data_IF_369913277004
#
_entry.id   IF_369913277004
#
_cell.length_a   1.000
_cell.length_b   1.000
_cell.length_c   1.000
_cell.angle_alpha   90.00
_cell.angle_beta   90.00
_cell.angle_gamma   90.00
#
_symmetry.space_group_name_H-M   'P 1'
#
loop_
_entity.id
_entity.type
_entity.pdbx_description
1 polymer ?
#
# COMPACT_ATOMS: atom_id res chain seq x y z
N UNK A 1 -25.99 3.46 4.68
CA UNK A 1 -26.87 4.47 6.66
C UNK A 1 -26.24 3.86 7.27
N UNK A 2 -26.33 5.25 7.99
CA UNK A 2 -25.25 5.25 8.94
C UNK A 2 -26.03 4.62 10.41
N UNK A 3 -27.38 4.08 10.50
CA UNK A 3 -27.77 3.09 11.51
C UNK A 3 -26.75 1.93 11.67
N UNK A 4 -26.80 1.92 12.94
CA UNK A 4 -25.99 0.48 13.64
C UNK A 4 -24.03 0.71 13.68
N UNK A 5 -23.88 1.87 13.08
CA UNK A 5 -22.37 2.18 12.78
C UNK A 5 -21.86 2.55 14.36
N UNK A 6 -20.58 1.88 14.50
CA UNK A 6 -19.66 2.65 16.11
C UNK A 6 -19.08 3.52 15.33
N UNK A 7 -19.10 4.88 16.11
CA UNK A 7 -18.20 5.79 16.13
C UNK A 7 -17.56 6.35 17.03
N UNK A 8 -16.44 6.32 17.32
CA UNK A 8 -15.75 6.59 18.04
C UNK A 8 -15.54 8.23 18.05
N UNK A 9 -15.61 9.27 19.19
CA UNK A 9 -15.17 10.80 18.84
C UNK A 9 -14.07 11.10 19.95
N UNK A 10 -13.19 11.57 19.39
CA UNK A 10 -12.07 12.06 20.18
C UNK A 10 -12.05 13.74 19.97
N UNK A 11 -12.92 14.37 21.31
CA UNK A 11 -12.73 16.30 21.23
C UNK A 11 -12.86 16.56 22.45
N UNK A 12 -12.05 17.86 23.07
CA UNK A 12 -12.10 18.46 23.90
C UNK A 12 -13.28 19.55 24.34
N UNK A 13 -13.49 20.03 23.03
CA UNK A 13 -14.91 20.96 23.60
C UNK A 13 -16.09 19.76 23.99
N UNK A 14 -16.17 20.26 25.23
CA UNK A 14 -17.84 19.51 25.30
C UNK A 14 -19.19 19.56 24.54
N UNK A 15 -19.41 20.86 23.89
CA UNK A 15 -19.82 21.61 23.29
C UNK A 15 -20.02 21.31 22.10
N UNK A 16 -18.97 21.23 21.39
CA UNK A 16 -19.19 20.48 20.43
C UNK A 16 -18.96 19.29 20.07
N UNK A 17 -18.58 18.38 20.79
CA UNK A 17 -18.34 16.84 21.00
C UNK A 17 -19.98 16.73 21.70
N UNK A 18 -20.70 17.04 22.57
CA UNK A 18 -22.52 17.18 22.46
C UNK A 18 -23.24 16.75 21.48
N UNK A 19 -22.61 18.27 20.42
CA UNK A 19 -23.18 18.58 19.00
C UNK A 19 -23.21 17.89 18.22
N UNK A 20 -21.99 16.86 17.61
CA UNK A 20 -21.71 15.64 16.82
C UNK A 20 -22.68 14.70 17.48
N UNK A 21 -22.21 14.12 18.58
CA UNK A 21 -22.77 13.16 19.64
C UNK A 21 -24.33 12.95 19.31
N UNK A 22 -25.49 14.01 19.24
CA UNK A 22 -26.64 14.57 19.51
C UNK A 22 -27.05 13.58 17.80
N UNK A 23 -26.18 14.62 16.91
CA UNK A 23 -26.32 14.24 15.58
C UNK A 23 -26.15 12.68 15.16
N UNK A 24 -25.13 12.06 15.14
CA UNK A 24 -25.03 10.94 15.47
C UNK A 24 -25.95 9.59 15.91
N UNK A 25 -26.63 9.98 17.16
CA UNK A 25 -27.29 9.53 17.73
C UNK A 25 -28.64 9.60 17.12
N UNK A 26 -28.91 10.36 16.53
CA UNK A 26 -30.54 10.92 15.63
C UNK A 26 -30.42 9.95 14.72
N UNK A 27 -28.85 9.52 13.49
CA UNK A 27 -29.08 8.83 12.45
C UNK A 27 -29.06 7.23 13.08
N UNK A 28 -28.79 6.67 13.82
CA UNK A 28 -28.76 6.09 14.46
C UNK A 28 -27.37 5.03 14.47
N UNK A 29 -26.86 5.61 14.67
CA UNK A 29 -25.27 5.12 15.09
C UNK A 29 -25.08 5.24 16.88
N UNK A 30 -23.80 3.97 16.84
CA UNK A 30 -23.61 3.71 18.63
C UNK A 30 -22.16 4.98 18.57
N UNK A 31 -22.31 5.25 19.64
CA UNK A 31 -21.25 6.89 19.68
C UNK A 31 -20.57 6.50 21.15
N UNK A 32 -19.34 6.13 20.74
CA UNK A 32 -18.45 6.06 22.12
C UNK A 32 -17.51 7.73 21.98
N UNK A 33 -17.55 8.08 23.28
CA UNK A 33 -16.82 9.85 23.29
C UNK A 33 -15.44 9.81 24.49
N UNK A 34 -14.82 10.08 23.91
CA UNK A 34 -13.40 10.28 24.48
C UNK A 34 -12.55 11.59 24.79
N UNK A 35 -12.42 12.57 25.47
CA UNK A 35 -12.38 14.28 25.92
C UNK A 35 -10.46 14.09 25.91
N UNK A 36 -9.84 13.35 25.12
CA UNK A 36 -7.95 13.57 24.92
C UNK A 36 -8.10 12.11 24.57
N UNK A 37 -6.85 12.19 23.56
CA UNK A 37 -6.14 11.42 23.07
C UNK A 37 -5.74 10.17 23.47
N UNK A 38 -5.24 10.12 25.01
CA UNK A 38 -5.37 8.70 26.06
C UNK A 38 -6.57 8.14 25.76
N UNK A 39 -7.44 8.71 26.44
CA UNK A 39 -9.06 8.34 26.35
C UNK A 39 -9.33 7.24 25.55
N UNK A 40 -9.08 8.50 24.17
CA UNK A 40 -9.30 7.70 22.60
C UNK A 40 -8.51 6.08 22.73
N UNK A 41 -7.34 6.34 22.80
CA UNK A 41 -6.32 4.80 22.72
C UNK A 41 -6.70 3.65 24.07
N UNK A 42 -7.35 4.08 24.82
CA UNK A 42 -8.38 3.34 25.52
C UNK A 42 -9.51 2.85 25.21
N UNK A 43 -10.17 3.57 24.41
CA UNK A 43 -11.58 3.47 24.29
C UNK A 43 -11.08 2.32 22.56
N UNK A 44 -9.95 2.80 22.06
CA UNK A 44 -9.77 1.60 20.95
C UNK A 44 -9.03 0.51 21.55
N UNK A 45 -9.01 0.15 23.04
CA UNK A 45 -8.13 -1.15 23.44
C UNK A 45 -9.64 -1.70 23.60
N UNK A 46 -10.92 -1.35 23.98
CA UNK A 46 -11.82 -2.06 24.69
C UNK A 46 -12.81 -2.56 22.96
N UNK A 47 -12.55 -2.06 21.97
CA UNK A 47 -12.97 -2.35 20.98
C UNK A 47 -12.76 -0.98 19.75
N UNK A 48 -13.06 -1.97 18.43
CA UNK A 48 -12.30 -1.22 16.99
C UNK A 48 -13.62 -0.46 16.26
N UNK A 49 -14.14 0.81 16.24
CA UNK A 49 -15.07 1.11 15.81
C UNK A 49 -15.06 1.11 14.13
N UNK A 50 -15.99 1.74 13.65
CA UNK A 50 -16.31 1.75 12.11
C UNK A 50 -15.82 3.00 12.00
N UNK A 51 -15.73 4.04 12.46
CA UNK A 51 -15.05 5.55 12.17
C UNK A 51 -14.15 6.34 13.50
N UNK A 52 -13.16 6.75 13.23
CA UNK A 52 -12.81 7.85 14.34
C UNK A 52 -12.94 8.95 13.61
N UNK A 53 -13.63 9.78 15.00
CA UNK A 53 -13.69 10.98 14.54
C UNK A 53 -12.55 12.42 15.63
N UNK A 54 -11.96 12.76 15.22
CA UNK A 54 -10.50 13.40 15.98
C UNK A 54 -10.55 14.69 16.15
N UNK A 55 -10.18 15.98 17.04
CA UNK A 55 -9.55 16.81 16.57
C UNK A 55 -8.21 17.17 16.63
N UNK A 56 -7.43 18.34 16.10
CA UNK A 56 -6.27 18.10 16.26
C UNK A 56 -5.74 18.93 17.65
N UNK A 57 -6.62 20.05 17.99
CA UNK A 57 -6.20 20.91 18.62
C UNK A 57 -6.57 20.35 20.65
N UNK A 58 -6.07 19.37 20.78
CA UNK A 58 -6.66 18.57 22.02
C UNK A 58 -5.40 18.90 22.88
N UNK A 59 -5.60 18.83 24.41
CA UNK A 59 -4.44 18.85 25.85
C UNK A 59 -4.20 17.37 25.38
N UNK A 60 -2.84 17.51 26.57
CA UNK A 60 -2.16 15.98 26.81
C UNK A 60 -1.55 15.26 26.34
N UNK A 61 -2.36 14.85 24.74
CA UNK A 61 -1.71 13.80 23.99
C UNK A 61 -2.71 14.52 22.51
N UNK A 62 -1.79 15.39 22.01
CA UNK A 62 -2.12 16.11 20.54
C UNK A 62 -3.11 15.45 19.87
N UNK A 63 -3.78 15.74 18.93
CA UNK A 63 -4.69 14.91 17.64
C UNK A 63 -3.72 14.59 16.85
N UNK A 64 -2.03 15.18 16.31
CA UNK A 64 -1.66 14.55 15.93
C UNK A 64 -1.30 13.17 16.33
N UNK A 65 -0.39 13.90 17.44
CA UNK A 65 0.53 12.43 18.00
C UNK A 65 -0.43 10.99 18.00
N UNK A 66 -2.00 11.33 18.66
CA UNK A 66 -2.75 10.58 18.56
C UNK A 66 -3.36 9.92 16.90
N UNK A 67 -3.36 10.44 16.04
CA UNK A 67 -3.52 10.20 14.59
C UNK A 67 -2.53 9.35 14.45
N UNK A 68 -1.03 9.68 14.66
CA UNK A 68 0.27 8.85 14.37
C UNK A 68 -0.18 7.69 14.89
N UNK A 69 -0.11 7.72 15.95
CA UNK A 69 -0.11 6.35 16.73
C UNK A 69 -1.25 5.02 16.13
N UNK A 70 -2.77 5.90 16.15
CA UNK A 70 -3.40 4.96 15.54
C UNK A 70 -3.40 4.55 14.11
N UNK A 71 -2.43 5.47 13.42
CA UNK A 71 -2.09 4.69 12.17
C UNK A 71 -1.21 4.20 12.11
N UNK A 72 -0.08 3.95 12.95
CA UNK A 72 0.40 2.44 13.22
C UNK A 72 -0.46 1.27 13.50
N UNK A 73 -0.79 1.38 14.43
CA UNK A 73 -0.98 0.54 15.47
C UNK A 73 -2.84 -0.29 15.16
N UNK A 74 -3.86 0.85 14.21
CA UNK A 74 -4.92 0.60 14.21
C UNK A 74 -5.51 1.17 12.25
N UNK A 75 -4.10 0.61 11.14
CA UNK A 75 -4.43 1.14 10.03
C UNK A 75 -6.07 0.65 9.15
N UNK A 76 -6.64 -0.10 9.83
CA UNK A 76 -7.53 -0.38 9.02
C UNK A 76 -8.86 0.61 9.43
N UNK A 77 -8.87 1.34 10.36
CA UNK A 77 -9.87 2.44 11.36
C UNK A 77 -9.89 3.69 10.61
N UNK A 78 -10.76 3.97 9.49
CA UNK A 78 -10.65 5.31 8.36
C UNK A 78 -10.43 6.34 9.68
N UNK A 79 -9.95 7.15 9.81
CA UNK A 79 -10.03 8.65 10.51
C UNK A 79 -10.44 10.05 9.73
N UNK A 80 -11.25 10.47 10.08
CA UNK A 80 -11.64 11.96 9.91
C UNK A 80 -11.30 12.83 10.83
N UNK A 81 -10.48 14.02 10.22
CA UNK A 81 -9.77 15.01 11.45
C UNK A 81 -10.85 16.33 11.43
N UNK A 82 -11.23 16.88 12.44
CA UNK A 82 -12.16 17.60 12.41
C UNK A 82 -11.54 18.77 13.42
N UNK A 83 -10.34 20.29 12.72
CA UNK A 83 -9.69 20.88 13.19
C UNK A 83 -10.38 22.64 13.16
N UNK A 84 -9.98 23.38 14.25
CA UNK A 84 -10.58 24.83 14.24
C UNK A 84 -9.21 25.46 13.41
N UNK A 85 -8.15 24.65 13.25
CA UNK A 85 -7.35 25.46 12.00
C UNK A 85 -7.25 24.62 10.67
N UNK A 86 -7.52 25.44 9.56
CA UNK A 86 -7.14 25.02 8.42
C UNK A 86 -6.12 25.76 7.92
N UNK A 87 -5.01 24.93 8.22
CA UNK A 87 -4.07 25.47 8.10
C UNK A 87 -3.26 24.54 6.75
N UNK A 88 -2.87 24.63 5.57
CA UNK A 88 -2.31 23.65 5.22
C UNK A 88 -1.42 22.64 5.18
N UNK A 89 -0.51 23.05 6.66
CA UNK A 89 0.61 22.56 6.56
C UNK A 89 -0.19 21.10 7.82
N UNK A 90 -1.32 21.18 8.47
CA UNK A 90 -1.61 20.49 9.28
C UNK A 90 -2.26 19.81 8.18
N UNK A 91 -3.55 19.94 7.56
CA UNK A 91 -3.75 18.92 6.72
C UNK A 91 -2.94 18.11 5.89
N UNK A 92 -1.74 18.64 5.56
CA UNK A 92 -0.81 18.28 4.52
C UNK A 92 -0.46 16.57 5.86
N UNK A 93 -0.57 17.23 7.00
CA UNK A 93 0.65 16.41 8.07
C UNK A 93 -0.71 15.09 8.16
N UNK A 94 -1.43 15.59 8.33
CA UNK A 94 -3.18 14.60 8.38
C UNK A 94 -2.91 13.59 7.52
N UNK A 95 -3.04 13.83 5.98
CA UNK A 95 -2.88 13.17 5.29
C UNK A 95 -1.75 12.57 4.70
N UNK A 96 -0.88 12.81 5.40
CA UNK A 96 0.38 11.45 5.46
C UNK A 96 0.19 10.38 6.29
N UNK A 97 -0.66 10.51 7.05
CA UNK A 97 -0.72 9.38 8.05
C UNK A 97 -2.11 8.59 7.62
N UNK A 98 -2.88 8.54 6.52
CA UNK A 98 -3.72 7.91 6.18
C UNK A 98 -5.25 8.75 6.38
N UNK A 99 -5.22 9.72 7.49
CA UNK A 99 -6.68 10.51 6.90
C UNK A 99 -7.64 10.32 6.11
N UNK A 100 -8.64 10.24 6.30
CA UNK A 100 -9.73 9.61 5.11
C UNK A 100 -10.14 11.04 4.50
N UNK A 101 -10.79 11.88 5.71
CA UNK A 101 -10.63 13.47 5.10
C UNK A 101 -10.66 14.44 6.75
N UNK A 102 -10.68 15.87 6.18
CA UNK A 102 -10.48 16.31 6.94
C UNK A 102 -11.41 17.65 6.64
N UNK A 103 -12.20 18.12 8.02
CA UNK A 103 -13.47 18.85 8.26
C UNK A 103 -12.72 20.24 9.03
N UNK A 104 -13.16 21.45 8.67
CA UNK A 104 -12.49 22.51 8.90
C UNK A 104 -13.83 23.01 10.19
N UNK A 105 -13.70 23.57 11.19
CA UNK A 105 -14.58 23.86 12.39
C UNK A 105 -14.80 25.44 12.28
N UNK A 106 -15.83 26.30 12.10
CA UNK A 106 -17.47 25.70 12.61
C UNK A 106 -17.95 24.73 11.37
N UNK A 107 -18.48 23.76 11.71
CA UNK A 107 -19.46 22.64 11.05
C UNK A 107 -20.18 23.77 10.57
N UNK A 108 -20.55 24.86 10.28
CA UNK A 108 -22.12 25.96 9.91
C UNK A 108 -23.20 24.72 9.35
N UNK A 109 -22.79 24.04 8.91
CA UNK A 109 -23.54 22.76 8.15
C UNK A 109 -23.38 21.31 8.82
N UNK A 110 -23.69 20.60 9.80
CA UNK A 110 -23.74 19.34 10.26
C UNK A 110 -23.76 17.84 8.99
N UNK A 111 -24.63 18.46 8.06
CA UNK A 111 -24.85 17.70 6.53
C UNK A 111 -23.28 17.42 5.86
N UNK A 112 -22.24 18.46 5.98
CA UNK A 112 -21.19 18.05 5.57
C UNK A 112 -20.56 16.74 6.53
N UNK A 113 -20.72 16.57 7.49
CA UNK A 113 -20.13 15.25 8.42
C UNK A 113 -20.65 14.24 7.93
N UNK A 114 -22.02 14.60 7.78
CA UNK A 114 -22.86 13.68 7.56
C UNK A 114 -22.39 12.88 6.19
N UNK A 115 -21.93 13.80 5.32
CA UNK A 115 -21.57 13.67 3.67
C UNK A 115 -20.17 12.58 3.94
N UNK A 116 -19.27 13.75 4.71
CA UNK A 116 -18.04 13.15 5.11
C UNK A 116 -18.27 11.99 5.79
N UNK A 117 -18.73 11.47 6.26
CA UNK A 117 -18.99 9.87 7.25
C UNK A 117 -19.76 9.34 6.26
N UNK A 118 -21.00 9.37 5.60
CA UNK A 118 -21.11 8.38 4.49
C UNK A 118 -19.98 8.07 3.67
N UNK A 119 -19.46 9.17 2.61
CA UNK A 119 -18.13 8.99 1.85
C UNK A 119 -17.23 8.16 2.28
N UNK A 120 -16.61 8.18 3.92
CA UNK A 120 -15.96 7.37 4.33
C UNK A 120 -16.09 6.16 4.84
N UNK A 121 -17.35 5.94 5.39
CA UNK A 121 -18.04 4.69 5.85
C UNK A 121 -18.32 3.69 4.20
N UNK A 122 -18.72 4.61 2.96
CA UNK A 122 -19.15 3.73 1.94
C UNK A 122 -17.44 3.89 1.39
N UNK A 123 -16.89 4.81 1.86
CA UNK A 123 -15.23 3.91 1.27
C UNK A 123 -14.92 2.85 1.79
N UNK A 124 -15.11 2.68 3.04
CA UNK A 124 -15.06 1.37 3.80
C UNK A 124 -15.85 0.11 3.94
N UNK A 125 -17.00 0.56 3.34
CA UNK A 125 -17.67 -0.38 2.55
C UNK A 125 -17.37 -0.60 1.59
N UNK A 126 -16.98 -0.01 0.16
CA UNK A 126 -16.08 0.35 -0.71
C UNK A 126 -14.86 0.12 -0.44
N UNK A 127 -13.77 -0.89 0.88
CA UNK A 127 -12.93 -0.91 1.50
C UNK A 127 -12.80 -2.44 1.74
N UNK A 128 -13.87 -2.55 2.19
CA UNK A 128 -14.46 -4.38 2.47
C UNK A 128 -15.10 -4.15 1.06
N UNK A 129 -14.69 -3.35 0.43
CA UNK A 129 -15.21 -4.51 -0.78
C UNK A 129 -14.20 -3.02 -1.91
N UNK A 130 -12.88 -2.95 -1.39
CA UNK A 130 -11.60 -2.04 -2.37
C UNK A 130 -10.63 -3.63 -2.09
N UNK A 131 -11.03 -4.39 -1.07
CA UNK A 131 -10.87 -5.60 -1.16
C UNK A 131 -11.78 -6.16 -2.32
N UNK A 132 -12.85 -5.86 -2.87
CA UNK A 132 -13.85 -5.97 -3.92
C UNK A 132 -13.35 -5.02 -5.52
N UNK A 133 -12.34 -4.70 -5.27
CA UNK A 133 -11.90 -4.35 -6.90
C UNK A 133 -11.25 -5.87 -7.23
N UNK A 134 -10.91 -6.58 -6.49
CA UNK A 134 -10.29 -7.39 -6.79
C UNK A 134 -11.50 -8.82 -7.43
N UNK A 135 -12.65 -8.47 -6.57
CA UNK A 135 -13.84 -9.29 -6.65
C UNK A 135 -14.99 -8.83 -7.43
N UNK A 136 -15.09 -7.50 -7.77
CA UNK A 136 -16.01 -6.81 -8.57
C UNK A 136 -15.47 -7.41 -10.12
N UNK A 137 -13.68 -7.31 -10.24
CA UNK A 137 -13.36 -7.88 -11.56
C UNK A 137 -12.96 -8.90 -12.28
N UNK A 138 -13.59 -10.44 -10.94
CA UNK A 138 -14.35 -11.33 -10.99
C UNK A 138 -15.74 -11.67 -10.78
N UNK A 139 -16.34 -10.47 -10.42
CA UNK A 139 -17.58 -10.80 -10.30
C UNK A 139 -18.39 -10.46 -11.63
N UNK A 140 -19.27 -11.12 -12.74
CA UNK A 140 -19.89 -10.98 -13.34
C UNK A 140 -21.28 -10.25 -13.18
N UNK A 141 -21.36 -9.02 -12.45
CA UNK A 141 -22.09 -8.57 -12.84
C UNK A 141 -22.62 -7.51 -14.01
N UNK A 142 -23.70 -7.66 -15.11
CA UNK A 142 -23.96 -7.39 -16.29
C UNK A 142 -24.10 -5.46 -15.72
N UNK A 143 -23.95 -5.19 -14.92
CA UNK A 143 -25.06 -3.29 -14.57
C UNK A 143 -23.48 -2.89 -14.47
N UNK A 144 -22.30 -3.31 -14.45
CA UNK A 144 -21.18 -2.71 -13.65
C UNK A 144 -19.97 -2.62 -14.44
N UNK A 145 -20.08 -3.39 -15.52
CA UNK A 145 -19.48 -3.32 -17.03
C UNK A 145 -18.94 -1.78 -17.02
N UNK A 146 -20.06 -1.09 -17.51
CA UNK A 146 -19.98 0.14 -18.26
C UNK A 146 -19.70 1.17 -17.00
N UNK A 147 -19.40 1.09 -15.58
CA UNK A 147 -18.05 2.01 -14.96
C UNK A 147 -17.05 1.83 -14.75
N UNK A 148 -16.79 0.32 -14.78
CA UNK A 148 -15.39 0.05 -15.03
C UNK A 148 -14.78 -0.24 -16.10
N UNK A 149 -15.22 0.20 -17.45
CA UNK A 149 -14.73 0.18 -18.76
C UNK A 149 -14.68 1.74 -18.43
N UNK A 150 -15.50 2.51 -18.54
CA UNK A 150 -15.45 4.40 -18.29
C UNK A 150 -13.64 4.40 -17.36
N UNK A 151 -13.56 3.94 -16.31
CA UNK A 151 -12.67 4.29 -16.04
C UNK A 151 -11.21 3.70 -16.46
N UNK A 152 -11.23 2.70 -16.83
CA UNK A 152 -10.42 1.68 -18.16
C UNK A 152 -10.01 2.78 -18.84
N UNK A 153 -11.10 2.98 -20.20
CA UNK A 153 -10.87 3.92 -21.09
C UNK A 153 -10.03 5.10 -20.69
N UNK A 154 -10.50 5.74 -18.98
CA UNK A 154 -10.24 7.17 -19.48
C UNK A 154 -8.47 7.07 -18.95
N UNK A 155 -8.23 5.88 -18.18
CA UNK A 155 -6.69 5.22 -17.62
C UNK A 155 -6.00 5.03 -19.43
N UNK A 156 -6.88 4.79 -20.22
CA UNK A 156 -6.18 4.45 -21.35
C UNK A 156 -6.18 5.86 -22.29
N UNK A 157 -6.89 7.19 -21.80
CA UNK A 157 -7.27 7.92 -22.47
C UNK A 157 -6.31 9.13 -22.14
N UNK A 158 -5.86 8.99 -21.22
CA UNK A 158 -5.30 10.00 -20.35
C UNK A 158 -3.83 8.93 -19.29
N UNK A 159 -2.51 8.84 -20.03
CA UNK A 159 -1.36 8.06 -19.62
C UNK A 159 -1.03 9.05 -18.53
N UNK A 160 -1.14 10.33 -18.35
CA UNK A 160 -0.77 11.24 -17.29
C UNK A 160 -1.39 11.14 -16.31
N UNK A 161 -2.77 10.40 -15.97
CA UNK A 161 -3.16 10.30 -14.97
C UNK A 161 -2.84 8.98 -14.25
N UNK A 162 -3.24 7.66 -15.44
CA UNK A 162 -2.49 6.65 -15.36
C UNK A 162 -1.02 6.72 -14.29
N UNK A 163 -0.24 7.50 -14.89
CA UNK A 163 1.24 7.72 -14.33
C UNK A 163 0.98 8.06 -12.92
N UNK A 164 0.33 9.35 -12.78
CA UNK A 164 0.11 9.46 -11.26
C UNK A 164 -0.40 9.01 -10.04
N UNK A 165 -1.56 7.95 -10.66
CA UNK A 165 -1.89 7.36 -9.71
C UNK A 165 -1.16 6.01 -9.70
N UNK A 166 -0.27 5.31 -10.64
CA UNK A 166 0.42 4.07 -10.06
C UNK A 166 1.99 4.86 -9.27
N UNK A 167 2.62 6.15 -9.50
CA UNK A 167 3.15 6.67 -8.73
C UNK A 167 2.66 6.79 -7.44
N UNK A 168 1.46 7.40 -7.27
CA UNK A 168 0.50 7.46 -6.07
C UNK A 168 0.15 6.11 -5.25
N UNK A 169 0.18 4.93 -5.85
CA UNK A 169 0.12 4.03 -5.40
C UNK A 169 1.57 2.76 -4.86
N UNK A 170 2.54 4.11 -5.42
CA UNK A 170 3.95 2.97 -4.97
C UNK A 170 4.28 3.18 -3.15
N UNK A 171 4.25 1.96 -2.24
CA UNK A 171 4.69 1.72 -1.23
C UNK A 171 5.78 2.78 -0.86
N UNK A 172 6.05 2.89 0.75
CA UNK A 172 7.62 3.41 1.35
C UNK A 172 8.55 3.09 0.61
N UNK A 173 9.38 3.45 0.34
CA UNK A 173 11.11 3.14 0.21
C UNK A 173 11.70 2.29 1.25
N UNK A 174 11.05 2.31 2.03
CA UNK A 174 11.80 1.82 3.52
C UNK A 174 10.82 1.15 3.96
N UNK A 175 11.08 -0.61 4.37
CA UNK A 175 10.30 -1.14 5.25
C UNK A 175 10.76 -2.12 6.59
N UNK A 176 10.69 -2.17 6.96
CA UNK A 176 10.79 -3.35 7.90
C UNK A 176 10.46 -4.12 8.82
N UNK A 177 10.58 -5.33 9.63
CA UNK A 177 10.12 -6.12 10.15
C UNK A 177 11.29 -7.35 10.42
N UNK A 178 11.26 -6.54 12.27
CA UNK A 178 12.06 -7.76 13.06
C UNK A 178 13.54 -7.18 12.52
N UNK A 179 14.53 -7.84 12.49
CA UNK A 179 16.37 -7.73 11.95
C UNK A 179 16.51 -7.31 10.77
N UNK A 180 15.15 -7.44 9.89
CA UNK A 180 15.64 -7.65 8.34
C UNK A 180 15.05 -5.56 7.78
N UNK A 181 15.48 -5.50 6.96
CA UNK A 181 15.33 -3.76 6.25
C UNK A 181 14.76 -4.32 4.84
N UNK A 182 14.00 -3.99 4.34
CA UNK A 182 13.06 -3.96 2.68
C UNK A 182 14.11 -2.44 2.25
N UNK A 183 14.90 -2.29 0.86
CA UNK A 183 14.30 -1.18 0.63
C UNK A 183 14.40 -0.89 -1.06
N UNK A 184 13.59 -0.12 -1.61
CA UNK A 184 14.02 0.10 -2.64
C UNK A 184 14.52 1.18 -3.84
N UNK A 185 15.12 1.37 -4.72
CA UNK A 185 15.16 2.49 -5.60
C UNK A 185 15.00 2.40 -6.46
N UNK A 186 13.89 3.35 -7.67
CA UNK A 186 13.56 3.36 -8.72
C UNK A 186 14.92 4.71 -9.63
N UNK A 187 15.07 4.78 -10.87
CA UNK A 187 15.86 5.72 -11.70
C UNK A 187 14.82 5.67 -12.75
N UNK A 188 13.96 6.31 -13.04
CA UNK A 188 13.32 6.50 -14.01
C UNK A 188 13.03 7.76 -14.75
N UNK A 189 13.09 8.19 -16.18
CA UNK A 189 12.15 9.35 -16.57
C UNK A 189 10.87 9.93 -16.02
N UNK A 190 10.75 11.18 -15.58
CA UNK A 190 9.41 11.46 -15.38
C UNK A 190 8.48 11.30 -16.46
N UNK A 191 8.82 11.19 -18.05
CA UNK A 191 8.03 12.01 -18.89
C UNK A 191 6.98 9.84 -19.54
N UNK A 192 7.78 9.15 -18.56
CA UNK A 192 7.66 7.67 -19.04
C UNK A 192 6.47 6.57 -17.88
N UNK A 193 6.04 5.55 -18.59
CA UNK A 193 4.80 4.98 -18.04
C UNK A 193 5.88 4.04 -16.10
N UNK A 194 5.10 4.04 -15.47
CA UNK A 194 6.29 3.69 -14.38
C UNK A 194 6.35 2.15 -14.12
N UNK A 195 7.65 1.98 -13.35
CA UNK A 195 7.64 0.34 -13.05
C UNK A 195 7.45 0.70 -11.88
N UNK A 196 5.85 -0.55 -11.87
CA UNK A 196 5.37 -0.21 -10.02
C UNK A 196 6.21 -1.26 -9.17
N UNK A 197 6.26 -1.24 -8.22
CA UNK A 197 6.54 -2.19 -6.91
C UNK A 197 5.31 -2.08 -6.00
N UNK A 198 5.24 -3.64 -5.34
CA UNK A 198 4.64 -3.31 -4.38
C UNK A 198 4.79 -4.64 -3.47
N UNK A 199 4.74 -4.11 -2.27
CA UNK A 199 5.56 -5.16 -1.37
C UNK A 199 4.45 -5.44 0.20
N UNK A 200 4.29 -6.48 0.36
CA UNK A 200 3.46 -6.90 2.10
C UNK A 200 4.29 -8.36 2.39
N UNK A 201 4.50 -7.50 4.10
CA UNK A 201 5.18 -8.82 4.82
C UNK A 201 3.76 -9.29 5.58
N UNK A 202 4.14 -11.05 5.12
CA UNK A 202 3.15 -11.52 5.94
C UNK A 202 3.31 -12.23 7.66
N UNK A 203 1.98 -12.52 7.78
CA UNK A 203 2.39 -12.55 9.71
C UNK A 203 3.19 -13.55 9.90
N UNK A 204 4.11 -14.76 8.70
CA UNK A 204 4.89 -15.50 9.14
C UNK A 204 5.83 -15.16 9.02
N UNK A 205 6.04 -13.79 8.98
CA UNK A 205 7.57 -13.43 8.56
C UNK A 205 8.15 -13.41 7.02
N UNK A 206 7.64 -14.10 6.32
CA UNK A 206 7.62 -13.48 4.52
C UNK A 206 7.23 -12.43 4.34
N UNK A 207 8.12 -11.88 2.91
CA UNK A 207 7.98 -10.98 2.50
C UNK A 207 7.73 -11.13 0.54
N UNK A 208 6.07 -11.03 0.23
CA UNK A 208 5.62 -10.97 -0.98
C UNK A 208 6.03 -9.99 -1.50
N UNK A 209 6.79 -9.83 -2.83
CA UNK A 209 6.62 -8.51 -3.64
C UNK A 209 6.89 -9.10 -5.04
N UNK A 210 6.33 -7.88 -5.66
CA UNK A 210 6.47 -7.90 -7.35
C UNK A 210 7.06 -6.26 -7.81
N UNK A 211 7.39 -6.41 -8.86
CA UNK A 211 7.37 -5.77 -10.12
C UNK A 211 7.19 -5.58 -11.15
N UNK A 212 6.14 -4.69 -11.66
CA UNK A 212 5.71 -4.58 -13.11
C UNK A 212 6.35 -3.54 -14.26
N UNK A 213 6.31 -3.98 -15.41
CA UNK A 213 6.74 -2.28 -16.23
C UNK A 213 5.28 -2.34 -16.79
N UNK A 214 4.72 -0.84 -16.36
CA UNK A 214 3.58 -0.50 -16.90
C UNK A 214 3.78 0.04 -18.80
N UNK A 215 5.33 0.31 -18.94
CA UNK A 215 5.51 0.72 -20.24
C UNK A 215 5.59 -0.79 -21.44
N UNK A 216 5.46 -1.75 -20.94
CA UNK A 216 5.62 -3.13 -21.90
C UNK A 216 4.47 -3.69 -22.31
N UNK A 217 3.30 -2.92 -21.57
CA UNK A 217 2.07 -3.07 -21.78
C UNK A 217 1.32 -1.47 -22.70
N UNK A 218 2.00 -0.83 -22.67
CA UNK A 218 1.63 -0.06 -23.80
C UNK A 218 -0.17 0.63 -23.07
N UNK A 219 -0.44 0.80 -24.05
CA UNK A 219 -1.84 1.58 -23.93
C UNK A 219 -2.80 0.73 -22.64
N UNK A 220 -2.56 -0.47 -22.57
CA UNK A 220 -3.34 -1.07 -21.78
C UNK A 220 -2.37 -1.38 -20.09
N UNK A 221 -1.33 -1.01 -20.37
CA UNK A 221 -0.35 -0.89 -19.30
C UNK A 221 -0.50 -0.72 -17.73
N UNK A 222 -1.49 0.43 -17.77
CA UNK A 222 -1.61 0.66 -16.62
C UNK A 222 -2.96 -0.04 -15.82
N UNK A 223 -4.20 -0.02 -16.85
CA UNK A 223 -4.81 -0.62 -16.22
C UNK A 223 -4.55 -2.40 -15.87
N UNK A 224 -3.62 -3.16 -16.80
CA UNK A 224 -3.00 -4.33 -16.69
C UNK A 224 -2.23 -4.42 -15.32
N UNK A 225 -1.38 -3.68 -15.13
CA UNK A 225 -0.65 -3.61 -13.45
C UNK A 225 -1.97 -3.55 -12.63
N UNK A 226 -2.66 -2.34 -12.60
CA UNK A 226 -3.64 -2.06 -11.32
C UNK A 226 -4.79 -3.21 -11.16
N UNK A 227 -5.23 -4.13 -12.03
CA UNK A 227 -5.90 -5.54 -12.18
C UNK A 227 -4.83 -6.30 -11.45
N UNK A 228 -3.35 -6.45 -11.93
CA UNK A 228 -2.32 -7.15 -11.04
C UNK A 228 -2.26 -7.33 -9.82
N UNK A 229 -2.33 -5.98 -9.39
CA UNK A 229 -2.17 -5.44 -7.88
C UNK A 229 -3.27 -5.90 -7.07
N UNK A 230 -4.52 -5.83 -8.14
CA UNK A 230 -5.98 -6.40 -6.97
C UNK A 230 -5.84 -7.90 -7.14
N UNK A 231 -5.63 -8.91 -7.77
CA UNK A 231 -5.24 -10.29 -7.98
C UNK A 231 -4.30 -10.43 -7.17
N UNK A 232 -3.13 -9.87 -6.69
CA UNK A 232 -2.16 -10.52 -6.18
C UNK A 232 -1.97 -10.01 -4.51
N UNK A 233 -3.20 -9.28 -4.36
CA UNK A 233 -3.76 -8.19 -2.98
C UNK A 233 -4.82 -9.81 -2.40
N UNK A 234 -5.68 -9.95 -3.47
CA UNK A 234 -6.62 -11.04 -3.28
C UNK A 234 -6.16 -12.50 -3.21
N UNK A 235 -4.66 -12.85 -3.67
CA UNK A 235 -4.29 -13.95 -3.08
C UNK A 235 -3.54 -14.02 -2.20
N UNK A 236 -3.11 -12.90 -1.66
CA UNK A 236 -2.75 -13.07 -0.18
C UNK A 236 -3.56 -13.05 0.85
N UNK A 237 -4.88 -12.44 0.45
CA UNK A 237 -5.57 -13.05 1.32
C UNK A 237 -6.40 -13.83 1.72
N UNK A 238 -6.71 -14.72 0.64
CA UNK A 238 -7.26 -15.39 0.85
C UNK A 238 -6.66 -17.26 0.83
N UNK A 239 -5.26 -16.93 1.05
CA UNK A 239 -4.40 -18.31 1.50
C UNK A 239 -3.32 -17.58 2.24
N UNK A 240 -4.37 -17.61 3.44
CA UNK A 240 -3.45 -17.52 4.96
C UNK A 240 -2.41 -18.50 4.77
N UNK A 241 -1.10 -18.75 4.84
CA UNK A 241 0.03 -19.46 5.49
C UNK A 241 0.30 -20.88 4.80
N UNK A 242 -0.48 -21.67 4.67
CA UNK A 242 -0.12 -22.97 4.03
C UNK A 242 0.85 -23.11 3.23
N UNK A 243 0.46 -22.81 1.80
CA UNK A 243 1.54 -23.02 0.43
C UNK A 243 1.51 -21.69 -0.01
N UNK A 244 2.37 -20.87 0.22
CA UNK A 244 2.79 -19.61 -0.81
C UNK A 244 3.64 -19.73 -1.67
N UNK A 245 3.42 -20.69 -2.64
CA UNK A 245 3.87 -21.18 -4.06
C UNK A 245 3.88 -19.83 -5.11
N UNK A 246 4.95 -19.37 -5.36
CA UNK A 246 5.15 -18.40 -6.57
C UNK A 246 4.21 -18.86 -7.97
N UNK A 247 4.42 -19.96 -8.44
CA UNK A 247 3.94 -20.82 -9.38
C UNK A 247 2.26 -20.42 -9.35
N UNK A 248 1.75 -20.64 -8.04
CA UNK A 248 0.44 -20.92 -7.81
C UNK A 248 0.07 -19.10 -8.04
N UNK A 249 0.53 -18.51 -7.31
CA UNK A 249 0.17 -16.79 -7.29
C UNK A 249 0.42 -16.71 -8.91
N UNK A 250 1.73 -16.86 -9.90
CA UNK A 250 1.12 -16.56 -11.12
C UNK A 250 0.36 -17.14 -11.86
N UNK A 251 -0.34 -18.44 -11.76
CA UNK A 251 -1.58 -19.21 -12.37
C UNK A 251 -2.95 -18.07 -11.75
N UNK A 252 -2.94 -17.75 -10.49
CA UNK A 252 -3.98 -17.28 -10.82
C UNK A 252 -4.17 -15.33 -11.14
N UNK A 253 -3.00 -15.08 -11.30
CA UNK A 253 -3.10 -13.88 -11.88
C UNK A 253 -3.22 -14.13 -13.33
N UNK A 254 -2.47 -15.19 -13.85
CA UNK A 254 -2.68 -15.10 -15.49
C UNK A 254 -4.59 -15.38 -15.53
N UNK A 255 -4.75 -16.18 -14.91
CA UNK A 255 -6.04 -16.48 -14.62
C UNK A 255 -7.15 -15.49 -15.13
N UNK A 256 -6.80 -14.66 -13.98
CA UNK A 256 -7.96 -13.50 -13.89
C UNK A 256 -7.26 -12.33 -14.92
N UNK A 257 -6.26 -12.24 -15.58
CA UNK A 257 -5.70 -11.62 -16.56
C UNK A 257 -6.57 -11.89 -17.81
N UNK A 258 -6.55 -13.10 -18.18
CA UNK A 258 -7.17 -13.75 -19.13
C UNK A 258 -8.85 -13.79 -19.20
N UNK A 259 -9.59 -13.63 -17.87
CA UNK A 259 -11.16 -13.38 -17.66
C UNK A 259 -11.42 -11.66 -18.15
N UNK A 260 -10.37 -10.78 -17.51
CA UNK A 260 -10.92 -9.33 -18.05
C UNK A 260 -10.56 -8.79 -18.82
N UNK A 261 -10.22 -9.51 -20.14
CA UNK A 261 -10.98 -9.26 -21.69
C UNK A 261 -9.45 -7.38 -22.36
N UNK A 262 -9.08 -7.04 -21.37
CA UNK A 262 -7.93 -5.46 -21.32
C UNK A 262 -7.15 -5.82 -21.03
N UNK A 263 -6.43 -7.18 -20.58
CA UNK A 263 -5.19 -7.65 -19.79
C UNK A 263 -4.18 -8.22 -20.90
N UNK A 264 -2.88 -7.24 -20.77
CA UNK A 264 -1.71 -7.40 -21.62
C UNK A 264 -1.26 -8.34 -21.61
N UNK A 265 -0.09 -8.96 -22.20
CA UNK A 265 1.16 -9.58 -21.52
C UNK A 265 2.25 -8.42 -20.96
N UNK A 266 2.89 -8.49 -19.76
CA UNK A 266 3.45 -7.69 -19.06
C UNK A 266 5.04 -8.06 -18.79
N UNK A 267 5.97 -7.31 -18.22
CA UNK A 267 7.12 -7.44 -18.30
C UNK A 267 7.00 -7.50 -16.42
N UNK A 268 7.73 -8.37 -15.94
CA UNK A 268 7.82 -8.26 -14.60
C UNK A 268 8.72 -9.41 -13.83
N UNK A 269 8.93 -9.08 -12.31
CA UNK A 269 9.38 -10.12 -11.46
C UNK A 269 8.53 -10.60 -9.87
N UNK A 270 8.52 -10.93 -10.11
CA UNK A 270 7.54 -11.78 -9.11
C UNK A 270 8.58 -12.11 -7.82
N UNK A 271 8.62 -11.80 -6.50
CA UNK A 271 9.84 -12.94 -5.22
C UNK A 271 8.92 -12.63 -3.87
N UNK A 272 9.19 -13.88 -3.50
CA UNK A 272 9.06 -14.51 -1.98
C UNK A 272 9.94 -14.65 -1.03
N UNK A 273 10.41 -13.76 -0.05
CA UNK A 273 11.44 -13.64 0.71
C UNK A 273 11.12 -14.58 2.26
N UNK A 274 12.20 -15.48 2.65
CA UNK A 274 11.42 -16.12 3.96
C UNK A 274 12.68 -15.68 4.57
N UNK A 275 11.88 -14.81 5.78
CA UNK A 275 12.97 -14.24 6.64
C UNK A 275 13.81 -15.42 7.55
N UNK A 276 13.21 -16.42 8.14
CA UNK A 276 13.29 -17.28 9.06
C UNK A 276 14.39 -18.67 8.10
N UNK A 277 14.47 -18.76 6.75
CA UNK A 277 15.20 -19.29 6.11
C UNK A 277 16.25 -19.18 5.32
N UNK A 278 16.03 -17.05 5.16
CA UNK A 278 16.77 -16.47 4.28
C UNK A 278 16.52 -17.29 2.88
N UNK A 279 15.60 -17.61 2.77
CA UNK A 279 15.56 -17.94 1.41
C UNK A 279 15.09 -17.11 0.51
N UNK A 280 15.37 -16.36 -0.88
CA UNK A 280 14.81 -15.90 -1.83
C UNK A 280 14.09 -16.89 -2.83
N UNK A 281 12.84 -16.63 -2.97
CA UNK A 281 12.64 -17.39 -4.62
C UNK A 281 12.33 -16.28 -5.45
N UNK A 282 12.14 -16.69 -6.50
CA UNK A 282 12.07 -15.57 -7.71
C UNK A 282 11.65 -15.96 -9.07
N UNK A 283 10.30 -15.30 -9.95
CA UNK A 283 10.15 -15.93 -11.38
C UNK A 283 10.57 -14.23 -11.80
N UNK A 284 11.57 -14.41 -12.46
CA UNK A 284 11.04 -13.23 -13.71
C UNK A 284 10.59 -13.54 -15.07
N UNK A 285 9.81 -12.05 -15.14
CA UNK A 285 8.72 -12.46 -16.40
C UNK A 285 9.20 -11.11 -17.52
N UNK A 286 9.59 -11.92 -18.69
CA UNK A 286 10.11 -10.75 -19.58
C UNK A 286 11.15 -10.19 -19.77
N UNK A 287 12.04 -10.32 -18.54
CA UNK A 287 13.37 -9.69 -18.25
C UNK A 287 14.31 -9.96 -17.29
N UNK A 288 15.35 -10.33 -17.73
CA UNK A 288 16.59 -10.34 -16.78
C UNK A 288 16.52 -9.54 -15.44
N UNK A 289 17.03 -10.60 -14.45
CA UNK A 289 17.25 -9.79 -12.94
C UNK A 289 19.05 -10.30 -12.52
N UNK A 290 19.73 -9.15 -11.75
CA UNK A 290 20.71 -9.96 -11.10
C UNK A 290 20.84 -9.53 -9.94
N UNK A 291 20.98 -10.58 -9.27
CA UNK A 291 20.94 -10.78 -7.73
C UNK A 291 22.67 -10.60 -7.08
N UNK A 292 23.07 -9.32 -6.58
CA UNK A 292 23.86 -9.14 -5.80
C UNK A 292 24.17 -9.78 -4.17
N UNK A 293 25.32 -10.09 -3.85
CA UNK A 293 25.61 -10.86 -2.82
C UNK A 293 26.41 -10.91 -2.59
N UNK A 294 27.11 -10.86 -0.99
CA UNK A 294 28.07 -11.04 -0.63
C UNK A 294 29.36 -12.34 -1.54
N UNK A 295 28.65 -13.13 -1.67
CA UNK A 295 29.41 -14.20 -2.22
C UNK A 295 29.13 -14.16 -3.50
N UNK A 296 28.80 -13.21 -4.33
CA UNK A 296 28.85 -13.23 -5.75
C UNK A 296 27.65 -12.34 -6.39
N UNK A 297 27.59 -12.40 -7.81
CA UNK A 297 26.33 -11.90 -8.84
C UNK A 297 25.78 -13.18 -9.34
N UNK A 298 24.52 -13.13 -9.27
CA UNK A 298 23.54 -14.52 -9.72
C UNK A 298 22.61 -13.89 -10.94
N UNK A 299 22.73 -14.15 -11.80
CA UNK A 299 21.35 -14.15 -13.23
C UNK A 299 20.35 -14.51 -13.18
N UNK A 300 18.99 -14.07 -12.92
CA UNK A 300 18.14 -14.66 -13.05
C UNK A 300 17.24 -14.68 -14.00
N UNK A 301 17.36 -15.77 -14.96
CA UNK A 301 17.02 -15.78 -16.47
C UNK A 301 15.73 -15.00 -16.49
N UNK A 302 15.61 -14.34 -17.83
CA UNK A 302 14.40 -13.74 -18.23
C UNK A 302 13.09 -14.66 -18.65
N UNK A 303 12.48 -15.14 -18.36
CA UNK A 303 11.48 -16.00 -18.63
C UNK A 303 9.88 -15.53 -19.61
N UNK A 304 8.76 -16.03 -20.00
CA UNK A 304 7.98 -15.33 -20.91
C UNK A 304 7.45 -14.17 -20.00
N UNK A 305 6.53 -13.21 -20.81
CA UNK A 305 6.28 -12.01 -20.69
C UNK A 305 4.85 -12.91 -19.15
N UNK A 306 4.10 -11.99 -18.47
CA UNK A 306 3.19 -12.71 -17.74
C UNK A 306 1.89 -12.14 -18.33
N UNK A 307 0.84 -13.18 -18.50
CA UNK A 307 -0.31 -13.45 -20.02
C UNK A 307 0.18 -14.58 -20.44
N UNK A 308 1.52 -14.79 -20.58
CA UNK A 308 1.75 -15.91 -22.01
C UNK A 308 2.55 -17.17 -21.75
N UNK A 309 1.86 -17.37 -20.00
CA UNK A 309 2.15 -18.55 -19.45
C UNK A 309 3.70 -18.41 -18.58
N UNK A 310 3.95 -17.21 -17.83
CA UNK A 310 5.23 -17.08 -17.15
C UNK A 310 4.80 -18.19 -15.72
N UNK A 311 4.00 -18.83 -15.33
CA UNK A 311 3.91 -20.43 -14.84
C UNK A 311 5.20 -21.01 -14.80
N UNK A 312 5.31 -21.30 -16.17
CA UNK A 312 6.38 -22.02 -16.77
C UNK A 312 7.69 -21.74 -16.74
N UNK A 313 7.73 -20.63 -15.94
CA UNK A 313 9.31 -19.77 -15.96
C UNK A 313 10.09 -20.01 -14.77
N UNK A 314 11.30 -20.17 -15.06
CA UNK A 314 11.83 -20.79 -14.27
C UNK A 314 12.38 -20.31 -13.26
N UNK A 315 11.84 -21.01 -11.81
CA UNK A 315 11.47 -20.43 -10.17
C UNK A 315 12.94 -20.71 -10.11
N UNK A 316 13.56 -19.91 -9.48
CA UNK A 316 15.06 -19.74 -8.92
C UNK A 316 15.01 -19.24 -7.48
N UNK A 317 15.80 -20.58 -7.09
CA UNK A 317 15.18 -20.13 -5.51
C UNK A 317 16.94 -19.60 -4.82
N UNK A 318 17.48 -18.75 -4.01
CA UNK A 318 18.46 -18.56 -3.39
C UNK A 318 18.37 -18.37 -2.08
N UNK A 319 19.68 -18.92 -1.19
CA UNK A 319 19.22 -18.85 0.33
C UNK A 319 20.55 -17.57 0.70
N UNK A 320 20.31 -16.28 0.95
CA UNK A 320 20.99 -15.37 1.43
C UNK A 320 21.82 -15.28 2.69
N UNK A 321 22.61 -14.34 2.39
CA UNK A 321 24.01 -14.57 3.04
C UNK A 321 23.23 -13.92 3.90
N UNK A 322 24.11 -13.39 5.67
CA UNK A 322 23.57 -12.94 6.34
C UNK A 322 23.70 -11.28 6.06
N UNK A 323 24.65 -10.84 5.69
CA UNK A 323 25.07 -9.53 4.91
C UNK A 323 23.49 -8.84 4.18
N UNK A 324 22.81 -9.42 3.53
CA UNK A 324 21.59 -9.80 2.90
C UNK A 324 21.51 -10.35 1.21
N UNK A 325 20.82 -9.37 0.59
CA UNK A 325 21.22 -9.27 -0.86
C UNK A 325 20.57 -8.10 -1.65
N UNK A 326 20.92 -7.41 -2.65
CA UNK A 326 19.91 -6.69 -3.76
C UNK A 326 19.98 -7.09 -5.36
N UNK A 327 19.00 -7.20 -5.35
CA UNK A 327 18.29 -7.89 -6.70
C UNK A 327 18.23 -6.68 -7.76
N UNK A 328 18.55 -6.39 -8.79
CA UNK A 328 18.12 -5.39 -10.01
C UNK A 328 18.24 -5.62 -11.27
N UNK A 329 17.01 -4.87 -11.79
CA UNK A 329 16.79 -4.98 -13.27
C UNK A 329 16.99 -4.02 -14.25
N UNK A 330 17.81 -4.08 -15.29
CA UNK A 330 18.23 -3.65 -15.94
C UNK A 330 17.71 -3.51 -17.05
N UNK A 331 16.85 -2.38 -18.01
CA UNK A 331 16.37 -2.27 -18.89
C UNK A 331 14.75 -2.64 -18.71
N UNK A 332 14.18 -2.44 -18.04
CA UNK A 332 12.46 -2.63 -17.55
C UNK A 332 11.90 -1.05 -18.03
N UNK A 333 11.42 -1.26 -19.11
CA UNK A 333 11.22 0.28 -19.85
C UNK A 333 12.44 0.95 -20.10
N UNK A 334 12.27 2.18 -19.98
CA UNK A 334 13.59 3.31 -19.81
C UNK A 334 13.67 2.97 -17.84
N UNK A 335 13.69 2.13 -17.40
CA UNK A 335 13.87 2.49 -15.49
C UNK A 335 15.44 1.16 -15.35
N UNK A 336 16.04 2.16 -14.16
CA UNK A 336 16.56 1.10 -13.19
C UNK A 336 16.30 0.64 -12.09
N UNK A 337 15.96 -0.49 -11.78
CA UNK A 337 15.15 -0.71 -10.59
C UNK A 337 16.04 -1.63 -9.96
N UNK A 338 15.94 -1.22 -8.50
CA UNK A 338 16.71 -2.69 -7.11
C UNK A 338 16.40 -2.19 -5.99
N UNK A 339 15.73 -3.17 -5.62
CA UNK A 339 15.43 -3.92 -4.23
C UNK A 339 16.13 -4.68 -3.54
N UNK A 340 16.84 -3.64 -2.14
CA UNK A 340 18.04 -4.44 -1.06
C UNK A 340 17.09 -5.13 -0.13
N UNK A 341 17.40 -6.24 -0.05
CA UNK A 341 16.81 -7.03 1.27
C UNK A 341 18.30 -7.05 2.26
N UNK A 342 18.43 -6.68 3.74
CA UNK A 342 19.77 -6.75 4.44
C UNK A 342 19.23 -6.78 5.55
N UNK A 343 19.94 -7.41 6.24
CA UNK A 343 19.22 -7.06 8.23
C UNK A 343 20.27 -6.11 8.76
N UNK A 344 19.82 -5.37 9.58
CA UNK A 344 20.03 -4.14 10.79
C UNK A 344 21.38 -4.26 11.16
N UNK A 345 21.84 -4.95 10.88
CA UNK A 345 22.98 -5.61 12.23
C UNK A 345 24.12 -5.53 11.48
N UNK A 346 24.29 -6.24 10.68
CA UNK A 346 24.87 -6.17 9.05
C UNK A 346 25.41 -4.92 8.50
N UNK A 347 24.56 -3.76 8.72
CA UNK A 347 24.82 -2.20 8.54
C UNK A 347 25.64 -1.54 9.83
N UNK A 348 25.90 -1.74 11.02
CA UNK A 348 27.11 -1.21 12.02
C UNK A 348 28.14 -1.56 11.59
N UNK A 349 28.77 -2.72 10.85
CA UNK A 349 29.90 -3.19 10.56
C UNK A 349 30.34 -2.66 9.38
N UNK A 350 29.43 -2.08 8.31
CA UNK A 350 30.03 -0.98 7.46
C UNK A 350 30.14 0.77 7.83
N UNK A 351 29.49 1.11 8.84
CA UNK A 351 29.71 2.41 9.43
C UNK A 351 31.29 2.49 10.14
N UNK A 352 32.14 1.72 10.76
CA UNK A 352 33.20 1.31 10.91
C UNK A 352 34.56 1.17 9.90
N UNK A 353 34.31 2.14 8.95
CA UNK A 353 35.65 2.81 7.63
C UNK A 353 35.91 4.03 8.45
N UNK A 354 36.75 4.56 9.20
CA UNK A 354 36.77 5.86 9.39
C UNK A 354 37.33 6.73 8.40
N UNK A 355 37.02 7.91 8.02
CA UNK A 355 36.90 9.32 7.14
C UNK A 355 38.61 9.15 7.34
N UNK A 356 38.98 8.80 5.47
CA UNK A 356 40.38 9.21 5.93
C UNK A 356 40.11 11.10 5.35
N UNK A 357 40.89 11.40 6.71
CA UNK A 357 41.59 12.83 6.88
C UNK A 357 42.92 12.99 5.96
N UNK A 358 42.27 13.68 4.59
CA UNK A 358 43.16 14.60 3.60
C UNK A 358 43.69 15.64 4.47
N UNK A 359 44.84 15.14 5.14
CA UNK A 359 45.31 16.56 5.72
C UNK A 359 46.32 17.09 4.31
N UNK A 360 45.80 18.71 4.64
CA UNK A 360 46.28 19.80 3.73
C UNK A 360 47.39 19.77 4.75
N UNK A 361 48.82 19.52 4.00
CA UNK A 361 49.67 20.40 4.19
C UNK A 361 50.64 21.02 3.13
N UNK A 362 50.97 22.30 3.51
CA UNK A 362 51.68 23.46 3.47
C UNK A 362 52.04 23.71 2.16
#
# INVERSE_FOLDING_TARGET
MLEGKDILIVEDDPVFRRMITGFLLSQGCEVREAEDGLQGLRALRDGIPDVLLCDLAMPVLTGMEFVEEVSLHYPMIPVIVISGTGEMADVAAALRHGVKDFLVKPLDNIMVLKAALMSVLKAQENTTEYTDFSSQLLQHDATVDDELQWHINELESNPEIARELLVGLMPDTLSRQGDWQMSYCVLQSADVQPVLLDYTWLMDGRLAFYLLDAESGGRQGAATVLLIRALFNDYLRKRMASENDISSMLQTIENGMKQSGYAVPIKGLFGIFDACDRSLTVVSTGSEAVLRTSDGEMIVPAGTSLGDGARKNLTSSYVLPHSGARLSLSKIGAANFSITIQRLDAMKEHEIHPAVKAKTKV
#
